data_IF_902945579210
#
_entry.id   IF_902945579210
#
_cell.length_a   1.000
_cell.length_b   1.000
_cell.length_c   1.000
_cell.angle_alpha   90.00
_cell.angle_beta   90.00
_cell.angle_gamma   90.00
#
_symmetry.space_group_name_H-M   'P 1'
#
loop_
_entity.id
_entity.type
_entity.pdbx_description
1 polymer ?
#
# COMPACT_ATOMS: atom_id res chain seq x y z
N UNK A 1 -6.47 -23.55 4.05
CA UNK A 1 -7.05 -22.49 4.69
C UNK A 1 -8.21 -23.87 5.59
N UNK A 2 -7.56 -23.52 6.77
CA UNK A 2 -8.29 -24.32 8.05
C UNK A 2 -9.65 -23.77 7.93
N UNK A 3 -10.40 -25.06 8.14
CA UNK A 3 -12.37 -24.23 8.34
C UNK A 3 -12.53 -23.63 9.66
N UNK A 4 -12.13 -22.36 9.55
CA UNK A 4 -12.66 -21.51 10.83
C UNK A 4 -14.59 -22.00 11.41
N UNK A 5 -14.53 -22.88 11.92
CA UNK A 5 -16.09 -23.36 12.53
C UNK A 5 -16.60 -22.49 13.83
N UNK A 6 -16.92 -21.49 12.99
CA UNK A 6 -17.81 -20.45 14.13
C UNK A 6 -18.63 -20.86 14.92
N UNK A 7 -18.36 -21.55 15.77
CA UNK A 7 -19.49 -22.61 17.09
C UNK A 7 -19.90 -21.11 18.04
N UNK A 8 -21.62 -20.97 17.38
CA UNK A 8 -22.04 -20.29 18.53
C UNK A 8 -23.06 -20.53 19.83
N UNK A 9 -22.53 -19.97 20.81
CA UNK A 9 -22.60 -19.92 21.84
C UNK A 9 -24.23 -20.32 21.88
N UNK A 10 -24.97 -21.30 21.42
CA UNK A 10 -26.21 -21.11 22.41
C UNK A 10 -26.36 -22.26 23.01
N UNK A 11 -27.39 -21.65 24.08
CA UNK A 11 -27.83 -22.33 25.55
C UNK A 11 -28.29 -23.41 25.10
N UNK A 12 -27.79 -24.50 24.69
CA UNK A 12 -28.49 -26.15 25.15
C UNK A 12 -29.47 -26.35 26.05
N UNK A 13 -30.51 -27.12 25.15
CA UNK A 13 -31.80 -26.94 25.77
C UNK A 13 -31.39 -28.26 27.05
N UNK A 14 -32.03 -27.96 27.72
CA UNK A 14 -31.74 -29.08 28.94
C UNK A 14 -30.98 -28.75 29.57
N UNK A 15 -30.08 -27.51 29.74
CA UNK A 15 -29.13 -27.23 30.99
C UNK A 15 -29.71 -27.29 32.06
N UNK A 16 -30.77 -26.72 32.40
CA UNK A 16 -31.60 -26.37 33.65
C UNK A 16 -32.25 -28.28 34.45
N UNK A 17 -31.64 -29.26 33.18
CA UNK A 17 -32.60 -30.36 33.73
C UNK A 17 -30.88 -31.16 34.58
N UNK A 18 -29.84 -30.95 33.64
CA UNK A 18 -28.64 -31.34 34.25
C UNK A 18 -27.92 -30.60 35.17
N UNK A 19 -28.49 -29.48 35.62
CA UNK A 19 -27.95 -28.81 36.84
C UNK A 19 -28.92 -29.14 38.09
N UNK A 20 -30.28 -29.73 37.80
CA UNK A 20 -30.82 -29.85 39.07
C UNK A 20 -30.54 -31.35 39.38
N UNK A 21 -29.82 -32.59 37.90
CA UNK A 21 -29.52 -33.59 37.98
C UNK A 21 -28.04 -33.54 39.22
N UNK A 22 -26.68 -32.61 38.80
CA UNK A 22 -25.84 -32.24 39.44
C UNK A 22 -26.15 -31.73 40.85
N UNK A 23 -26.74 -31.18 41.11
CA UNK A 23 -27.83 -30.69 42.69
C UNK A 23 -28.08 -31.56 43.34
N UNK A 24 -29.22 -32.54 42.98
CA UNK A 24 -29.47 -33.61 43.17
C UNK A 24 -28.52 -34.84 43.85
N UNK A 25 -27.68 -34.99 43.03
CA UNK A 25 -26.51 -35.71 42.99
C UNK A 25 -25.12 -35.39 44.15
N UNK A 26 -25.17 -33.74 44.60
CA UNK A 26 -24.17 -33.63 45.54
C UNK A 26 -24.77 -33.38 46.41
N UNK A 27 -26.30 -33.83 47.24
CA UNK A 27 -26.47 -33.79 48.00
C UNK A 27 -27.42 -35.33 48.47
N UNK A 28 -26.75 -36.28 47.28
CA UNK A 28 -26.94 -37.21 48.00
C UNK A 28 -25.85 -37.95 48.52
N UNK A 29 -26.51 -39.09 50.03
CA UNK A 29 -25.63 -39.71 50.92
C UNK A 29 -24.50 -40.67 50.51
N UNK A 30 -24.96 -41.42 49.39
CA UNK A 30 -23.27 -42.27 48.39
C UNK A 30 -22.19 -41.07 47.95
N UNK A 31 -20.65 -41.38 48.73
CA UNK A 31 -19.84 -40.46 48.54
C UNK A 31 -19.19 -40.65 46.74
N UNK A 32 -19.65 -41.85 46.34
CA UNK A 32 -19.37 -41.95 44.83
C UNK A 32 -20.23 -41.18 44.54
N UNK A 33 -21.29 -40.96 43.79
CA UNK A 33 -22.34 -40.11 43.75
C UNK A 33 -21.96 -38.62 43.36
N UNK A 34 -21.59 -38.20 44.73
CA UNK A 34 -21.47 -36.65 45.00
C UNK A 34 -19.63 -36.38 44.46
N UNK A 35 -18.86 -37.45 44.57
CA UNK A 35 -17.40 -37.67 43.55
C UNK A 35 -17.87 -36.72 42.38
N UNK A 36 -19.26 -37.84 41.48
CA UNK A 36 -18.90 -37.45 40.09
C UNK A 36 -19.72 -36.67 39.44
N UNK A 37 -20.69 -36.04 40.36
CA UNK A 37 -21.21 -34.30 40.43
C UNK A 37 -19.71 -33.43 40.47
N UNK A 38 -19.34 -33.82 41.21
CA UNK A 38 -17.92 -33.10 41.02
C UNK A 38 -17.11 -33.22 40.06
N UNK A 39 -17.08 -34.06 38.99
CA UNK A 39 -16.14 -34.32 38.20
C UNK A 39 -16.65 -33.69 37.07
N UNK A 40 -18.31 -34.03 37.39
CA UNK A 40 -18.82 -33.38 35.52
C UNK A 40 -18.45 -31.72 35.92
N UNK A 41 -19.30 -31.16 37.01
CA UNK A 41 -18.87 -29.91 37.19
C UNK A 41 -17.72 -29.64 36.74
N UNK A 42 -16.70 -30.06 37.36
CA UNK A 42 -14.94 -29.48 36.87
C UNK A 42 -14.87 -29.68 35.33
N UNK A 43 -15.50 -30.39 34.89
CA UNK A 43 -15.07 -31.01 33.06
C UNK A 43 -15.96 -29.61 32.83
N UNK A 44 -17.16 -29.62 33.25
CA UNK A 44 -18.29 -28.36 32.60
C UNK A 44 -17.69 -26.56 32.70
N UNK A 45 -16.91 -26.70 33.59
CA UNK A 45 -16.11 -25.54 34.05
C UNK A 45 -14.25 -25.42 32.47
N UNK A 46 -13.95 -26.49 32.93
CA UNK A 46 -12.84 -26.79 31.87
C UNK A 46 -13.45 -26.34 30.15
N UNK A 47 -14.15 -26.92 29.90
CA UNK A 47 -15.02 -27.05 28.84
C UNK A 47 -15.34 -24.90 28.35
N UNK A 48 -15.69 -24.48 29.04
CA UNK A 48 -16.19 -22.87 29.56
C UNK A 48 -15.24 -22.76 29.35
N UNK A 49 -14.23 -22.72 29.75
CA UNK A 49 -13.01 -21.82 30.07
C UNK A 49 -12.11 -22.00 28.34
N UNK A 50 -11.97 -23.12 27.95
CA UNK A 50 -11.40 -23.57 26.95
C UNK A 50 -12.59 -22.52 25.84
N UNK A 51 -13.62 -22.62 25.57
CA UNK A 51 -14.49 -22.47 24.65
C UNK A 51 -14.56 -20.48 25.07
N UNK A 52 -13.78 -19.84 26.26
CA UNK A 52 -13.65 -18.42 25.96
C UNK A 52 -12.48 -18.11 26.06
N UNK A 53 -11.38 -18.69 25.92
CA UNK A 53 -9.94 -18.91 25.71
C UNK A 53 -10.24 -18.77 24.11
N UNK A 54 -10.46 -19.65 23.55
CA UNK A 54 -10.70 -19.99 21.92
C UNK A 54 -11.76 -18.62 21.50
N UNK A 55 -12.81 -18.15 22.19
CA UNK A 55 -13.04 -16.95 21.70
C UNK A 55 -12.31 -15.10 21.72
N UNK A 56 -11.28 -15.21 22.71
CA UNK A 56 -10.47 -14.30 22.90
C UNK A 56 -9.48 -14.55 21.89
N UNK A 57 -9.05 -15.70 21.58
CA UNK A 57 -8.48 -16.12 20.48
C UNK A 57 -8.24 -15.23 19.53
N UNK A 58 -9.87 -15.80 18.58
CA UNK A 58 -10.67 -15.10 17.47
C UNK A 58 -10.72 -13.60 17.25
N UNK A 59 -10.90 -13.15 19.15
CA UNK A 59 -11.32 -11.54 18.45
C UNK A 59 -9.68 -11.20 18.35
N UNK A 60 -8.74 -11.72 18.74
CA UNK A 60 -7.12 -11.55 19.11
C UNK A 60 -6.94 -11.43 17.83
N UNK A 61 -7.06 -12.20 16.82
CA UNK A 61 -6.84 -12.69 15.58
C UNK A 61 -7.54 -11.76 14.78
N UNK A 62 -8.65 -11.37 14.83
CA UNK A 62 -9.29 -10.42 13.90
C UNK A 62 -9.08 -9.02 14.35
N UNK A 63 -8.74 -8.92 15.37
CA UNK A 63 -7.89 -7.40 15.64
C UNK A 63 -6.51 -7.16 14.89
N UNK A 64 -5.70 -8.06 14.72
CA UNK A 64 -4.00 -8.42 14.55
C UNK A 64 -4.65 -8.50 12.34
N UNK A 65 -5.69 -9.02 12.12
CA UNK A 65 -6.03 -8.81 10.68
C UNK A 65 -6.24 -7.45 10.24
N UNK A 66 -7.49 -6.42 11.28
CA UNK A 66 -7.77 -5.27 11.15
C UNK A 66 -6.36 -4.31 11.43
N UNK A 67 -5.37 -4.60 11.94
CA UNK A 67 -4.16 -3.53 11.81
C UNK A 67 -3.92 -4.14 11.06
N UNK A 68 -3.41 -4.95 10.56
CA UNK A 68 -2.71 -5.31 8.99
C UNK A 68 -3.15 -4.97 7.50
N UNK A 69 -4.38 -5.41 7.77
CA UNK A 69 -5.30 -4.55 6.65
C UNK A 69 -4.87 -2.93 6.67
N UNK A 70 -5.28 -2.33 7.59
CA UNK A 70 -4.95 -0.95 7.80
C UNK A 70 -3.25 -0.11 7.69
N UNK A 71 -2.46 -1.15 7.74
CA UNK A 71 -1.01 -0.98 7.68
C UNK A 71 -1.00 -0.75 6.01
N UNK A 72 -1.50 -2.57 5.19
CA UNK A 72 -1.50 -2.63 4.28
C UNK A 72 -1.88 -0.87 3.24
N UNK A 73 -2.88 -0.85 3.64
CA UNK A 73 -3.58 0.37 2.47
C UNK A 73 -2.45 1.89 2.97
N UNK A 74 -2.08 2.12 4.38
CA UNK A 74 -0.96 3.40 4.47
C UNK A 74 0.03 2.67 4.03
N UNK A 75 0.64 1.92 3.86
CA UNK A 75 1.64 1.52 2.64
C UNK A 75 1.44 1.95 1.53
N UNK A 76 0.25 1.64 0.74
CA UNK A 76 -0.37 2.00 -0.28
C UNK A 76 0.13 3.16 -0.86
N UNK A 77 -1.11 3.87 0.17
CA UNK A 77 -1.37 5.85 -0.30
C UNK A 77 0.37 5.92 -0.16
N UNK A 78 1.14 5.56 1.04
CA UNK A 78 2.66 5.93 1.24
C UNK A 78 3.59 5.70 -0.40
N UNK A 79 3.24 4.80 -1.07
CA UNK A 79 3.76 4.39 -2.32
C UNK A 79 3.57 5.14 -3.42
N UNK A 80 1.83 5.51 -3.29
CA UNK A 80 1.37 6.45 -4.42
C UNK A 80 1.30 7.92 -4.30
N UNK A 81 2.08 8.44 -3.57
CA UNK A 81 2.68 9.73 -2.43
C UNK A 81 4.06 9.89 -3.12
N UNK A 82 4.78 8.61 -3.13
CA UNK A 82 5.92 9.00 -3.22
C UNK A 82 6.19 8.52 -5.07
N UNK A 83 5.17 7.43 -5.32
CA UNK A 83 5.29 7.23 -6.72
C UNK A 83 4.57 8.96 -7.62
N UNK A 84 3.37 9.86 -7.08
CA UNK A 84 3.50 10.90 -7.46
C UNK A 84 3.92 11.74 -7.41
N UNK A 85 5.10 11.69 -6.23
CA UNK A 85 5.85 13.04 -6.03
C UNK A 85 7.57 12.61 -7.13
N UNK A 86 7.50 11.39 -7.29
CA UNK A 86 8.43 11.37 -8.84
C UNK A 86 8.59 11.47 -9.65
N UNK A 87 6.70 11.23 -10.02
CA UNK A 87 5.93 11.77 -11.59
C UNK A 87 5.76 13.33 -11.12
N UNK A 88 5.73 14.15 -10.39
CA UNK A 88 6.17 15.53 -10.19
C UNK A 88 6.95 16.14 -10.15
N UNK A 89 8.60 15.58 -9.73
CA UNK A 89 9.61 15.44 -10.15
C UNK A 89 10.13 15.16 -11.14
N UNK A 90 9.99 14.60 -12.04
CA UNK A 90 10.12 14.57 -13.57
C UNK A 90 9.16 15.60 -14.23
N UNK A 91 7.95 16.18 -13.76
CA UNK A 91 6.79 17.22 -14.34
C UNK A 91 7.63 18.54 -13.87
N UNK A 92 8.48 18.59 -13.23
CA UNK A 92 9.11 19.57 -12.35
C UNK A 92 10.54 20.90 -13.70
N UNK A 93 10.54 19.87 -14.42
CA UNK A 93 11.72 20.37 -15.81
C UNK A 93 10.58 20.93 -16.50
N UNK A 94 10.12 22.07 -16.78
CA UNK A 94 9.79 23.01 -18.11
C UNK A 94 10.98 24.09 -18.22
N UNK A 95 11.72 23.96 -18.42
CA UNK A 95 11.97 24.92 -19.72
C UNK A 95 12.20 24.49 -20.99
N UNK A 96 10.65 24.69 -21.86
CA UNK A 96 10.80 25.00 -23.41
C UNK A 96 10.72 23.81 -24.70
N UNK A 97 9.76 23.40 -25.24
CA UNK A 97 10.25 22.41 -26.10
C UNK A 97 11.31 22.66 -26.88
N UNK A 98 13.06 21.98 -26.90
CA UNK A 98 13.94 22.31 -27.68
C UNK A 98 13.63 21.19 -28.68
N UNK A 99 12.81 21.14 -29.84
CA UNK A 99 12.36 20.63 -31.03
C UNK A 99 13.84 19.98 -31.59
N UNK A 100 13.86 18.60 -31.10
CA UNK A 100 15.10 18.27 -32.03
C UNK A 100 14.21 17.89 -33.40
N UNK A 101 14.57 18.89 -34.20
CA UNK A 101 14.42 18.97 -35.97
C UNK A 101 15.78 19.07 -36.06
N UNK A 102 15.82 17.84 -37.23
CA UNK A 102 17.14 17.96 -37.75
C UNK A 102 17.74 19.12 -38.60
N UNK A 103 18.40 20.15 -37.85
CA UNK A 103 18.77 21.20 -38.40
C UNK A 103 19.14 21.36 -39.64
N UNK A 104 19.15 21.91 -40.50
CA UNK A 104 19.36 22.06 -42.68
C UNK A 104 21.13 22.38 -42.29
N UNK A 105 22.13 22.15 -43.28
CA UNK A 105 22.94 23.04 -43.36
C UNK A 105 23.32 24.23 -43.42
N UNK A 106 22.49 24.66 -43.75
CA UNK A 106 22.01 26.25 -43.85
C UNK A 106 21.80 26.99 -42.87
N UNK A 107 21.32 26.41 -41.55
CA UNK A 107 20.61 27.10 -40.26
C UNK A 107 21.89 26.79 -39.38
N UNK A 108 22.74 25.45 -39.74
CA UNK A 108 23.93 25.76 -38.69
C UNK A 108 24.83 26.35 -39.49
N UNK A 109 25.04 26.80 -40.57
CA UNK A 109 26.03 28.13 -41.00
C UNK A 109 25.11 29.61 -40.52
N UNK A 110 24.25 29.82 -40.78
CA UNK A 110 23.67 31.11 -39.96
C UNK A 110 23.91 31.16 -38.51
N UNK A 111 23.47 30.07 -37.70
CA UNK A 111 23.89 30.00 -36.32
C UNK A 111 25.23 30.46 -35.48
N UNK A 112 25.99 29.45 -36.61
CA UNK A 112 27.44 29.96 -36.23
C UNK A 112 28.35 31.39 -36.32
N UNK A 113 27.38 31.88 -37.49
CA UNK A 113 27.80 32.91 -37.99
C UNK A 113 27.28 34.21 -36.74
N UNK A 114 25.99 34.19 -36.52
CA UNK A 114 25.49 34.46 -35.15
C UNK A 114 26.22 34.48 -33.66
N UNK A 115 26.75 33.05 -33.89
CA UNK A 115 27.58 32.53 -32.73
C UNK A 115 28.88 33.53 -32.42
N UNK A 116 29.53 33.51 -33.62
CA UNK A 116 30.77 34.13 -33.49
C UNK A 116 30.95 35.36 -33.65
N UNK A 117 29.86 35.96 -33.93
CA UNK A 117 29.39 37.83 -33.90
C UNK A 117 29.35 38.72 -32.89
N UNK A 118 28.59 36.90 -31.34
CA UNK A 118 28.07 37.39 -30.27
C UNK A 118 29.14 36.80 -29.24
N UNK A 119 30.39 37.00 -29.70
CA UNK A 119 31.39 35.94 -28.83
C UNK A 119 31.51 34.79 -28.58
N UNK A 120 30.41 34.08 -29.14
CA UNK A 120 29.64 32.39 -28.57
C UNK A 120 31.58 31.32 -29.67
N UNK A 121 32.08 30.77 -28.59
CA UNK A 121 33.17 29.28 -29.51
C UNK A 121 32.66 28.73 -29.98
N UNK A 122 32.26 28.38 -31.20
CA UNK A 122 31.06 27.04 -31.80
C UNK A 122 32.97 26.63 -32.96
N UNK A 123 32.62 25.36 -32.87
CA UNK A 123 33.07 24.22 -33.76
C UNK A 123 33.31 24.77 -34.98
N UNK A 124 34.32 24.67 -35.95
CA UNK A 124 34.44 24.89 -37.33
C UNK A 124 33.60 23.70 -38.58
N UNK A 125 33.12 22.71 -37.87
CA UNK A 125 32.69 21.24 -38.37
C UNK A 125 31.43 20.47 -37.31
N UNK A 126 30.40 20.68 -37.30
CA UNK A 126 29.55 19.88 -36.33
C UNK A 126 28.36 20.24 -35.65
N UNK A 127 27.67 19.75 -35.15
CA UNK A 127 26.58 20.89 -34.43
C UNK A 127 27.38 21.67 -33.39
N UNK A 128 26.56 22.81 -33.29
CA UNK A 128 26.86 23.92 -32.36
C UNK A 128 26.64 23.57 -31.05
N UNK A 129 27.24 23.72 -29.55
CA UNK A 129 27.23 23.67 -28.59
C UNK A 129 25.85 23.99 -27.74
N UNK A 130 25.31 23.10 -27.40
CA UNK A 130 23.63 23.42 -27.04
C UNK A 130 23.91 24.93 -26.01
N UNK A 131 24.31 25.38 -25.63
CA UNK A 131 24.29 26.82 -25.38
C UNK A 131 24.31 27.71 -26.02
N UNK A 132 25.08 27.23 -27.23
CA UNK A 132 24.64 28.39 -28.32
C UNK A 132 23.74 28.29 -29.23
N UNK A 133 22.68 27.00 -29.19
CA UNK A 133 21.74 26.48 -30.11
C UNK A 133 20.46 27.31 -29.00
N UNK A 134 20.36 27.46 -27.79
CA UNK A 134 19.40 28.13 -26.84
C UNK A 134 19.65 29.74 -26.75
N UNK A 135 20.86 30.10 -26.93
CA UNK A 135 21.29 31.75 -26.92
C UNK A 135 20.65 31.81 -28.40
N UNK A 136 20.38 31.20 -29.52
CA UNK A 136 20.30 31.82 -30.27
C UNK A 136 18.43 31.72 -31.20
N UNK A 137 17.98 30.59 -30.13
CA UNK A 137 16.86 30.37 -29.98
C UNK A 137 16.09 31.62 -29.36
N UNK A 138 17.00 31.50 -28.37
CA UNK A 138 16.54 32.63 -27.45
C UNK A 138 16.69 34.29 -28.05
N UNK A 139 17.29 34.54 -29.01
CA UNK A 139 17.52 35.67 -29.98
C UNK A 139 17.20 36.11 -30.62
N UNK A 140 16.29 34.51 -31.09
CA UNK A 140 15.24 34.49 -32.79
C UNK A 140 13.99 33.83 -32.30
N UNK A 141 13.21 33.87 -31.76
CA UNK A 141 12.02 33.90 -30.84
C UNK A 141 11.19 33.46 -32.19
N UNK A 142 11.46 34.80 -33.43
CA UNK A 142 10.45 34.40 -34.37
C UNK A 142 11.33 33.60 -35.68
N UNK A 143 11.42 32.42 -35.54
CA UNK A 143 11.50 31.33 -36.97
C UNK A 143 10.09 30.52 -36.39
N UNK A 144 9.08 30.86 -37.35
CA UNK A 144 8.20 29.81 -37.10
C UNK A 144 8.91 28.72 -37.59
N UNK A 145 8.59 27.50 -36.66
CA UNK A 145 8.36 25.96 -36.57
C UNK A 145 7.93 25.66 -38.61
N UNK A 146 9.03 25.61 -39.31
CA UNK A 146 8.92 25.43 -40.55
C UNK A 146 8.28 23.83 -40.12
N UNK A 147 7.03 23.31 -40.47
CA UNK A 147 6.23 22.23 -40.42
C UNK A 147 7.44 21.12 -41.03
N UNK A 148 7.55 20.10 -40.32
CA UNK A 148 8.08 18.66 -40.33
C UNK A 148 6.66 18.36 -42.24
N UNK A 149 7.26 17.95 -42.98
CA UNK A 149 6.10 17.10 -44.05
C UNK A 149 7.07 15.92 -43.67
#
# INVERSE_FOLDING_TARGET
MSPVIDVPVVPLPGSDSLQKLIEWAAAHPAASVRKSAARITAALTELSARRDNEAAQREAEARVAKVREALEQAEQELRAVKAGTRTATAAATTPTPIRTGTYSRDELAAIRTWARAHGHQVADRGLPSKTVLDAYAAAHPAIPARKAG
#
